data_IF_136186567538
#
_entry.id   IF_136186567538
#
_cell.length_a   1.000
_cell.length_b   1.000
_cell.length_c   1.000
_cell.angle_alpha   90.00
_cell.angle_beta   90.00
_cell.angle_gamma   90.00
#
_symmetry.space_group_name_H-M   'P 1'
#
loop_
_entity.id
_entity.type
_entity.pdbx_description
1 polymer ?
#
# COMPACT_ATOMS: atom_id res chain seq x y z
N UNK A 1 -14.88 10.74 -5.94
CA UNK A 1 -14.21 10.01 -5.67
C UNK A 1 -13.25 9.62 -6.41
N UNK A 2 -11.97 9.28 -6.26
CA UNK A 2 -11.12 8.61 -6.73
C UNK A 2 -10.80 7.25 -6.02
N UNK A 3 -10.56 6.35 -6.12
CA UNK A 3 -10.22 4.83 -5.75
C UNK A 3 -8.21 5.43 -5.88
N UNK A 4 -7.39 5.35 -5.04
CA UNK A 4 -6.20 5.13 -5.17
C UNK A 4 -5.13 3.78 -4.56
N UNK A 5 -4.37 2.88 -4.67
CA UNK A 5 -4.11 2.18 -3.77
C UNK A 5 -2.82 2.99 -3.27
N UNK A 6 -2.89 2.88 -1.56
CA UNK A 6 -1.61 3.63 -1.26
C UNK A 6 -0.92 2.41 -0.09
N UNK A 7 0.55 2.88 0.43
CA UNK A 7 1.08 2.49 1.58
C UNK A 7 0.07 3.21 2.55
N UNK A 8 0.26 1.99 3.59
CA UNK A 8 -0.22 2.66 4.92
C UNK A 8 0.35 2.45 6.05
N UNK A 9 1.08 2.92 6.67
CA UNK A 9 1.50 2.87 8.20
C UNK A 9 0.56 2.98 9.52
N UNK A 10 0.72 1.94 10.36
CA UNK A 10 -0.70 2.22 11.43
C UNK A 10 0.38 2.54 12.94
N UNK A 11 0.43 2.67 13.66
CA UNK A 11 0.91 2.69 14.79
C UNK A 11 1.20 1.65 15.82
N UNK A 12 1.38 1.04 17.17
CA UNK A 12 1.22 0.22 17.89
C UNK A 12 -0.07 0.18 18.67
N UNK A 13 -0.63 1.23 18.66
CA UNK A 13 -2.37 1.83 19.12
C UNK A 13 -3.28 0.77 17.96
N UNK A 14 -2.52 0.64 16.49
CA UNK A 14 -3.62 0.19 15.57
C UNK A 14 -4.12 1.42 14.79
N UNK A 15 -4.04 2.72 15.22
CA UNK A 15 -4.38 3.44 14.36
C UNK A 15 -3.29 4.04 13.13
N UNK A 16 -4.06 4.85 12.00
CA UNK A 16 -3.22 4.75 10.61
C UNK A 16 -2.36 6.09 11.54
N UNK A 17 -1.29 6.26 10.88
CA UNK A 17 -0.10 6.99 11.33
C UNK A 17 -0.09 8.38 10.19
N UNK A 18 -0.03 6.95 9.38
CA UNK A 18 0.74 8.12 7.92
C UNK A 18 0.24 7.48 6.50
N UNK A 19 -0.01 7.30 5.46
CA UNK A 19 -0.38 7.22 4.24
C UNK A 19 -0.18 7.97 3.07
N UNK A 20 0.41 7.14 1.80
CA UNK A 20 1.49 7.41 0.78
C UNK A 20 0.09 6.53 -0.68
N UNK A 21 0.04 7.80 -1.07
CA UNK A 21 -0.66 7.71 -2.51
C UNK A 21 0.24 6.80 -3.65
N UNK A 22 -0.31 5.62 -4.48
CA UNK A 22 0.61 5.30 -5.19
C UNK A 22 -0.22 5.43 -6.34
N UNK A 23 1.04 5.66 -7.72
CA UNK A 23 0.92 5.88 -8.60
C UNK A 23 0.32 4.22 -9.39
N UNK A 24 -0.66 4.80 -10.21
CA UNK A 24 -1.26 3.33 -10.89
C UNK A 24 -0.12 2.65 -11.96
N UNK A 25 0.48 3.21 -12.21
CA UNK A 25 1.90 2.65 -12.79
C UNK A 25 2.59 1.17 -12.19
N UNK A 26 2.63 1.77 -10.71
CA UNK A 26 2.71 0.55 -9.29
C UNK A 26 1.91 -0.71 -9.24
N UNK A 27 0.80 -0.80 -10.03
CA UNK A 27 -0.44 -1.90 -9.81
C UNK A 27 0.19 -2.98 -10.56
N UNK A 28 1.00 -2.76 -11.88
CA UNK A 28 1.67 -3.63 -12.12
C UNK A 28 2.47 -4.83 -11.67
N UNK A 29 3.15 -4.24 -11.02
CA UNK A 29 4.54 -5.09 -10.16
C UNK A 29 3.88 -5.65 -9.02
N UNK A 30 3.01 -4.61 -8.61
CA UNK A 30 2.10 -5.57 -6.94
C UNK A 30 1.21 -6.57 -7.49
N UNK A 31 0.34 -6.87 -8.63
CA UNK A 31 -0.42 -7.73 -9.01
C UNK A 31 0.29 -9.50 -8.75
N UNK A 32 1.31 -9.44 -8.50
CA UNK A 32 2.37 -10.71 -8.04
C UNK A 32 2.62 -11.03 -6.78
N UNK A 33 2.14 -10.13 -6.14
CA UNK A 33 2.12 -10.01 -4.60
C UNK A 33 0.46 -9.76 -3.70
N UNK A 34 -0.07 -9.07 -4.62
CA UNK A 34 -1.57 -9.00 -3.48
C UNK A 34 -2.83 -9.13 -4.99
N UNK A 35 -4.26 -9.40 -4.26
CA UNK A 35 -4.98 -9.39 -5.18
C UNK A 35 -5.36 -8.07 -5.60
N UNK A 36 -5.91 -7.59 -7.10
CA UNK A 36 -6.19 -6.64 -7.63
C UNK A 36 -7.23 -6.72 -8.26
N UNK A 37 -8.65 -5.65 -8.23
CA UNK A 37 -9.30 -5.86 -9.14
C UNK A 37 -9.20 -5.95 -10.71
N UNK A 38 -9.58 -5.76 -11.80
CA UNK A 38 -9.71 -5.29 -13.25
C UNK A 38 -8.96 -3.99 -13.27
N UNK A 39 -9.39 -3.35 -12.63
CA UNK A 39 -9.70 -2.25 -12.79
C UNK A 39 -7.96 -1.51 -12.06
N UNK A 40 -7.85 -2.19 -11.31
CA UNK A 40 -6.21 -1.83 -10.63
C UNK A 40 -6.01 -1.74 -9.38
N UNK A 41 -7.48 -1.82 -8.27
CA UNK A 41 -7.20 -1.51 -7.45
C UNK A 41 -6.87 -3.00 -6.51
N UNK A 42 -5.78 -2.45 -5.37
CA UNK A 42 -6.06 -3.34 -4.29
C UNK A 42 -7.06 -3.98 -3.88
N UNK A 43 -7.03 -5.44 -3.41
CA UNK A 43 -8.06 -6.02 -2.91
C UNK A 43 -7.78 -5.80 -1.43
N UNK A 44 -8.46 -5.67 -0.40
CA UNK A 44 -8.55 -5.65 1.33
C UNK A 44 -7.05 -5.18 1.40
N UNK A 45 -6.87 -5.49 2.55
CA UNK A 45 -5.20 -4.62 3.25
C UNK A 45 -4.12 -5.78 3.57
N UNK A 46 -2.98 -5.86 2.49
CA UNK A 46 -1.85 -6.53 2.12
C UNK A 46 -0.98 -6.39 3.65
N UNK A 47 -0.39 -7.60 3.83
CA UNK A 47 1.03 -6.64 5.02
C UNK A 47 2.09 -6.83 4.28
N UNK A 48 3.18 -5.74 4.57
CA UNK A 48 3.96 -5.42 3.86
C UNK A 48 5.25 -6.83 3.87
N UNK A 49 5.38 -7.15 2.61
CA UNK A 49 6.21 -8.46 2.36
C UNK A 49 7.41 -7.58 1.88
N UNK A 50 8.95 -8.09 1.99
CA UNK A 50 10.12 -7.70 1.39
C UNK A 50 9.88 -7.33 -0.06
N UNK A 51 9.01 -8.24 -0.71
CA UNK A 51 9.08 -8.00 -2.22
C UNK A 51 8.05 -6.71 -2.56
N UNK A 52 7.20 -6.49 -1.68
CA UNK A 52 5.93 -5.40 -2.32
C UNK A 52 7.19 -4.51 -1.29
N UNK A 53 7.56 -4.24 -0.01
CA UNK A 53 8.40 -2.93 0.06
C UNK A 53 9.54 -2.81 -1.03
N UNK A 54 9.86 -3.56 -2.08
CA UNK A 54 10.72 -3.27 -2.83
C UNK A 54 9.76 -2.64 -4.25
N UNK A 55 8.86 -2.85 -4.43
CA UNK A 55 8.26 -2.25 -4.77
C UNK A 55 8.03 -1.10 -4.41
N UNK A 56 7.21 -1.05 -3.59
CA UNK A 56 6.29 0.43 -2.79
C UNK A 56 7.45 1.73 -2.53
N UNK A 57 8.35 1.01 -2.13
CA UNK A 57 9.42 2.10 -1.44
C UNK A 57 9.77 3.33 -1.90
N UNK A 58 10.05 3.61 -3.34
CA UNK A 58 10.54 4.58 -3.45
C UNK A 58 9.33 5.81 -3.76
N UNK A 59 8.16 5.23 -3.16
CA UNK A 59 7.10 6.42 -3.19
C UNK A 59 7.06 6.33 -1.52
N UNK A 60 7.90 5.91 -1.01
CA UNK A 60 7.06 6.40 0.54
C UNK A 60 8.66 7.23 1.16
N UNK A 61 8.22 8.02 1.80
CA UNK A 61 9.53 9.17 2.17
C UNK A 61 10.45 8.85 3.51
N UNK A 62 9.88 7.32 4.22
CA UNK A 62 10.37 6.82 5.02
C UNK A 62 10.77 5.40 4.96
N UNK A 63 11.80 4.51 5.95
CA UNK A 63 11.94 3.48 5.80
C UNK A 63 11.29 2.26 5.94
N UNK A 64 10.45 1.73 5.04
CA UNK A 64 10.20 0.83 5.27
C UNK A 64 9.92 -0.32 5.96
N UNK A 65 9.72 -0.82 7.38
CA UNK A 65 9.84 -1.84 7.96
C UNK A 65 8.93 -3.43 8.32
N UNK A 66 9.62 -4.10 6.87
CA UNK A 66 9.22 -5.49 6.75
C UNK A 66 8.92 -6.19 7.99
N UNK A 67 8.15 -7.28 8.17
CA UNK A 67 7.89 -7.67 9.19
C UNK A 67 7.01 -7.11 10.51
N UNK A 68 7.25 -5.78 10.39
CA UNK A 68 6.69 -5.18 11.68
C UNK A 68 5.35 -5.31 12.16
N UNK A 69 4.45 -5.88 11.24
CA UNK A 69 2.63 -5.74 11.54
C UNK A 69 2.15 -4.59 11.16
N UNK A 70 3.07 -3.21 11.09
CA UNK A 70 2.62 -1.42 11.42
C UNK A 70 2.38 -1.35 9.52
N UNK A 71 3.15 -2.24 8.75
CA UNK A 71 3.35 -1.40 7.34
C UNK A 71 1.79 -2.67 6.21
N UNK A 72 1.01 -1.79 5.28
CA UNK A 72 0.49 -2.84 4.47
C UNK A 72 -0.08 -1.60 3.21
N UNK A 73 -0.01 -2.44 1.76
CA UNK A 73 -0.25 -2.25 0.81
C UNK A 73 -2.23 -2.42 0.86
N UNK A 74 -2.81 -1.26 0.40
CA UNK A 74 -4.55 -0.92 0.26
C UNK A 74 -4.69 -0.12 -0.29
N UNK A 75 -5.86 0.10 -0.89
CA UNK A 75 -6.71 0.57 -1.39
C UNK A 75 -7.64 1.53 -1.12
N UNK A 76 -8.03 2.93 -1.22
CA UNK A 76 -8.90 3.63 -0.59
C UNK A 76 -9.83 4.98 -1.40
N UNK A 77 -10.80 5.76 -1.27
CA UNK A 77 -11.72 6.81 -1.90
C UNK A 77 -10.98 7.78 -1.09
N UNK A 78 -10.47 8.80 -1.97
CA UNK A 78 -10.02 10.12 -1.46
C UNK A 78 -10.94 10.96 -2.07
N UNK A 79 -11.39 11.82 -1.71
CA UNK A 79 -12.11 13.12 -2.00
C UNK A 79 -11.06 13.82 -3.06
N UNK A 80 -11.74 14.35 -4.27
CA UNK A 80 -11.22 14.61 -5.46
C UNK A 80 -10.85 15.98 -5.67
#
# INVERSE_FOLDING_TARGET
MLVVNMVEKFGADGFLERSWDLPSDVVGPLRAHVDVTPEGWVMDMWPMTAEIAAIVQPWVDEPIVVGSDTWFVSSGQVAA
#
